data_IF_476142063145
#
_entry.id   IF_476142063145
#
_cell.length_a   1.000
_cell.length_b   1.000
_cell.length_c   1.000
_cell.angle_alpha   90.00
_cell.angle_beta   90.00
_cell.angle_gamma   90.00
#
_symmetry.space_group_name_H-M   'P 1'
#
loop_
_entity.id
_entity.type
_entity.pdbx_description
1 polymer ?
#
# COMPACT_ATOMS: atom_id res chain seq x y z
N UNK A 1 13.56 39.86 -19.99
CA UNK A 1 13.26 39.52 -19.05
C UNK A 1 12.27 38.69 -19.41
N UNK A 2 12.75 37.01 -19.43
CA UNK A 2 11.62 36.13 -19.54
C UNK A 2 12.19 34.99 -19.15
N UNK A 3 12.44 34.73 -17.75
CA UNK A 3 13.13 33.54 -17.41
C UNK A 3 12.22 31.82 -17.19
N UNK A 4 12.01 31.58 -18.41
CA UNK A 4 11.72 30.36 -18.75
C UNK A 4 12.01 29.61 -17.63
N UNK A 5 11.16 29.60 -16.32
CA UNK A 5 11.08 28.47 -15.28
C UNK A 5 10.78 27.01 -15.82
N UNK A 6 11.36 26.38 -16.18
CA UNK A 6 11.95 24.62 -17.12
C UNK A 6 11.26 24.38 -15.22
N UNK A 7 9.93 23.84 -14.99
CA UNK A 7 9.75 23.02 -13.77
C UNK A 7 9.91 21.35 -15.07
N UNK A 8 10.77 20.87 -14.19
CA UNK A 8 11.69 19.68 -14.53
C UNK A 8 10.69 18.95 -13.56
N UNK A 9 9.55 18.64 -13.89
CA UNK A 9 8.79 17.89 -13.10
C UNK A 9 9.68 16.19 -12.92
N UNK A 10 10.42 16.40 -11.68
CA UNK A 10 10.84 14.80 -11.61
C UNK A 10 10.24 14.14 -10.95
N UNK A 11 9.35 13.57 -12.10
CA UNK A 11 8.57 11.94 -12.02
C UNK A 11 9.93 11.34 -11.43
N UNK A 12 9.82 10.85 -10.18
CA UNK A 12 10.71 10.42 -9.48
C UNK A 12 10.32 8.28 -10.34
N UNK A 13 11.10 8.28 -11.57
CA UNK A 13 11.39 7.38 -11.50
C UNK A 13 12.40 6.03 -11.06
N UNK A 14 11.68 5.89 -9.96
CA UNK A 14 12.21 4.90 -8.92
C UNK A 14 11.57 3.58 -8.76
N UNK A 15 11.95 2.64 -8.28
CA UNK A 15 10.86 1.40 -7.86
C UNK A 15 9.83 1.34 -6.87
N UNK A 16 10.42 2.66 -6.41
CA UNK A 16 9.25 3.26 -5.33
C UNK A 16 7.92 4.19 -5.66
N UNK A 17 6.99 3.35 -6.25
CA UNK A 17 5.72 4.13 -6.86
C UNK A 17 4.40 3.89 -6.10
N UNK A 18 3.74 4.36 -5.70
CA UNK A 18 2.68 4.44 -5.56
C UNK A 18 1.50 4.03 -7.12
N UNK A 19 0.95 3.43 -6.92
CA UNK A 19 -0.48 2.38 -7.98
C UNK A 19 -1.63 2.89 -7.33
N UNK A 20 -1.97 2.67 -6.19
CA UNK A 20 -3.03 3.01 -5.52
C UNK A 20 -3.18 3.85 -4.29
N UNK A 21 -4.26 4.96 -4.56
CA UNK A 21 -4.60 5.09 -3.60
C UNK A 21 -6.07 5.51 -2.89
N UNK A 22 -6.41 5.08 -2.23
CA UNK A 22 -7.77 4.61 -1.87
C UNK A 22 -8.14 5.34 -0.60
N UNK A 23 -8.95 6.82 -0.42
CA UNK A 23 -9.53 6.95 0.81
C UNK A 23 -10.51 6.54 1.69
N UNK A 24 -10.68 6.39 3.14
CA UNK A 24 -11.85 5.86 3.61
C UNK A 24 -13.07 6.87 3.17
N UNK A 25 -14.42 5.92 3.44
CA UNK A 25 -15.90 6.66 3.53
C UNK A 25 -15.54 8.46 4.21
N UNK A 26 -14.91 8.71 5.25
CA UNK A 26 -15.05 9.47 5.84
C UNK A 26 -13.64 10.44 5.85
N UNK A 27 -12.69 9.74 4.68
CA UNK A 27 -11.43 10.41 4.89
C UNK A 27 -9.91 10.97 5.58
N UNK A 28 -10.85 10.09 6.68
CA UNK A 28 -9.72 9.90 7.70
C UNK A 28 -8.30 9.04 7.73
N UNK A 29 -8.58 8.35 6.85
CA UNK A 29 -7.72 7.43 6.82
C UNK A 29 -7.50 6.90 5.03
N UNK A 30 -6.29 6.61 4.32
CA UNK A 30 -6.53 6.16 3.07
C UNK A 30 -5.64 4.83 3.01
N UNK A 31 -6.20 4.09 1.95
CA UNK A 31 -4.89 2.72 2.04
C UNK A 31 -4.05 3.29 0.49
N UNK A 32 -3.14 3.46 0.82
CA UNK A 32 -1.75 3.09 -0.01
C UNK A 32 -1.22 1.67 -0.54
N UNK A 33 -1.34 1.71 -2.06
CA UNK A 33 -0.35 0.64 -2.35
C UNK A 33 0.51 0.81 -3.49
N UNK A 34 2.23 0.66 -2.68
CA UNK A 34 3.13 0.89 -3.98
C UNK A 34 3.95 -0.50 -4.42
N UNK A 35 4.35 -0.08 -5.39
CA UNK A 35 5.33 -1.26 -5.88
C UNK A 35 6.55 -0.98 -5.47
N UNK A 36 7.18 -1.89 -4.72
CA UNK A 36 8.32 -1.61 -4.04
C UNK A 36 9.75 -3.00 -4.34
N UNK A 37 10.63 -2.69 -4.38
CA UNK A 37 11.73 -3.66 -4.67
C UNK A 37 12.01 -4.91 -3.34
N UNK A 38 12.15 -5.82 -3.75
CA UNK A 38 12.39 -6.77 -2.66
C UNK A 38 13.37 -6.48 -2.21
N UNK A 39 13.18 -6.43 -0.62
CA UNK A 39 14.49 -6.04 0.04
C UNK A 39 15.40 -7.52 0.01
N UNK A 40 16.52 -6.57 -0.50
CA UNK A 40 17.88 -8.06 -0.41
C UNK A 40 18.32 -8.41 -1.65
N UNK A 41 17.40 -7.92 -2.56
CA UNK A 41 17.43 -8.11 -3.93
C UNK A 41 18.21 -7.54 -5.07
N UNK A 42 19.47 -8.09 -4.83
CA UNK A 42 20.41 -6.95 -5.92
C UNK A 42 20.57 -7.53 -8.07
N UNK A 43 19.60 -8.47 -8.08
CA UNK A 43 20.00 -8.88 -9.11
C UNK A 43 18.68 -9.54 -10.28
N UNK A 44 17.71 -9.50 -9.28
CA UNK A 44 16.41 -10.24 -9.92
C UNK A 44 15.35 -9.15 -9.18
N UNK A 45 14.85 -8.26 -9.20
CA UNK A 45 13.93 -7.13 -9.43
C UNK A 45 12.69 -7.89 -9.18
N UNK A 46 12.60 -8.61 -8.00
CA UNK A 46 10.77 -9.20 -7.77
C UNK A 46 10.27 -8.16 -7.18
N UNK A 47 9.34 -7.36 -7.85
CA UNK A 47 8.32 -6.28 -7.39
C UNK A 47 7.18 -7.05 -6.46
N UNK A 48 7.23 -6.28 -4.95
CA UNK A 48 5.90 -6.81 -4.22
C UNK A 48 5.36 -5.54 -3.53
N UNK A 49 3.88 -5.81 -3.78
CA UNK A 49 3.24 -4.68 -3.36
C UNK A 49 2.75 -4.51 -1.70
N UNK A 50 3.62 -3.00 -1.81
CA UNK A 50 3.61 -2.84 -0.27
C UNK A 50 2.28 -2.32 0.10
N UNK A 51 1.15 -2.83 0.77
CA UNK A 51 -0.10 -1.71 1.66
C UNK A 51 -0.09 -1.16 2.12
N UNK A 52 -0.24 0.08 2.73
CA UNK A 52 -0.19 0.95 3.89
C UNK A 52 -1.26 1.37 4.11
N UNK A 53 -2.02 1.05 4.84
CA UNK A 53 -3.41 2.06 5.77
C UNK A 53 -2.24 3.24 6.80
N UNK A 54 -2.91 4.74 6.54
CA UNK A 54 -2.23 5.67 6.71
C UNK A 54 -3.34 6.30 7.38
N UNK A 55 -2.76 7.47 7.74
CA UNK A 55 -3.79 8.37 8.23
C UNK A 55 -3.60 9.29 7.17
N UNK A 56 -4.73 10.23 6.99
CA UNK A 56 -4.81 11.30 5.89
C UNK A 56 -3.68 12.05 5.42
N UNK A 57 -3.16 12.02 4.43
CA UNK A 57 -2.10 13.36 3.53
C UNK A 57 -0.54 12.40 4.23
N UNK A 58 -0.87 11.39 5.00
CA UNK A 58 0.19 10.64 4.79
C UNK A 58 0.84 9.72 4.42
N UNK A 59 2.15 8.97 4.34
CA UNK A 59 2.57 8.32 3.18
C UNK A 59 3.67 7.60 3.81
N UNK A 60 4.06 6.31 3.03
CA UNK A 60 5.25 5.16 3.65
C UNK A 60 5.76 5.12 2.37
N UNK A 61 7.59 5.26 2.85
CA UNK A 61 7.94 4.76 1.73
C UNK A 61 8.23 2.98 1.51
N UNK A 62 9.04 2.41 0.43
CA UNK A 62 9.06 1.38 0.47
C UNK A 62 10.21 0.75 1.68
N UNK A 63 9.55 -0.55 2.04
CA UNK A 63 10.07 -1.58 3.09
C UNK A 63 10.44 -0.76 4.18
N UNK A 64 9.04 -0.05 4.74
CA UNK A 64 9.24 0.97 5.67
C UNK A 64 7.86 0.52 6.53
N UNK A 65 8.01 0.70 7.93
CA UNK A 65 6.86 0.91 8.71
C UNK A 65 6.69 1.95 9.97
N UNK A 66 6.60 3.27 9.39
CA UNK A 66 7.09 4.48 10.33
C UNK A 66 5.82 5.38 10.73
N UNK A 67 5.02 5.31 9.65
CA UNK A 67 3.53 5.93 9.45
C UNK A 67 2.47 5.31 9.47
N UNK A 68 2.25 3.99 9.10
CA UNK A 68 2.04 3.13 8.42
C UNK A 68 0.44 2.37 9.87
N UNK A 69 -0.77 2.10 9.86
CA UNK A 69 -1.18 1.94 11.27
C UNK A 69 -1.34 0.42 11.07
N UNK A 70 -1.59 -0.07 9.50
CA UNK A 70 -1.51 -1.58 8.85
C UNK A 70 -1.01 -1.70 8.17
N UNK A 71 -0.19 -2.88 8.02
CA UNK A 71 0.69 -2.68 6.23
C UNK A 71 0.89 -4.50 6.46
N UNK A 72 0.57 -4.77 5.04
CA UNK A 72 0.93 -6.01 4.21
C UNK A 72 1.34 -5.90 3.24
N UNK A 73 1.94 -6.70 2.90
CA UNK A 73 2.39 -7.20 1.38
C UNK A 73 2.10 -8.45 0.86
N UNK A 74 1.67 -7.75 -0.47
CA UNK A 74 0.66 -8.35 -1.49
C UNK A 74 1.76 -8.84 -2.87
N UNK A 75 1.59 -10.16 -3.75
CA UNK A 75 2.25 -9.93 -5.00
C UNK A 75 2.02 -8.97 -6.06
N UNK A 76 3.00 -8.53 -6.69
CA UNK A 76 2.84 -7.27 -7.71
C UNK A 76 1.89 -7.49 -8.76
N UNK A 77 1.70 -9.13 -9.03
CA UNK A 77 1.79 -9.54 -10.86
C UNK A 77 0.45 -9.43 -11.30
N UNK A 78 -0.70 -9.25 -10.66
CA UNK A 78 -1.63 -9.19 -11.45
C UNK A 78 -2.85 -8.55 -11.54
N UNK A 79 -2.46 -7.21 -10.79
CA UNK A 79 -3.58 -6.87 -10.71
C UNK A 79 -4.90 -7.37 -10.07
N UNK A 80 -4.59 -8.10 -9.07
CA UNK A 80 -6.01 -9.25 -8.70
C UNK A 80 -5.70 -8.69 -6.94
N UNK A 81 -5.12 -7.17 -6.64
CA UNK A 81 -5.55 -7.43 -5.10
C UNK A 81 -6.48 -6.57 -5.48
N UNK A 82 -7.67 -7.13 -4.64
CA UNK A 82 -9.06 -6.28 -4.52
C UNK A 82 -8.97 -5.66 -3.20
N UNK A 83 -9.54 -4.19 -2.94
CA UNK A 83 -9.45 -3.45 -2.02
C UNK A 83 -10.81 -2.53 -2.15
N UNK A 84 -11.58 -3.07 -0.43
CA UNK A 84 -12.81 -2.30 -0.59
C UNK A 84 -13.23 -2.05 0.90
N UNK A 85 -12.85 -0.23 1.13
CA UNK A 85 -13.40 -0.01 2.69
C UNK A 85 -14.69 -0.13 2.78
N UNK A 86 -14.67 -1.29 3.45
CA UNK A 86 -16.54 -1.98 4.14
C UNK A 86 -16.93 -0.92 5.15
N UNK A 87 -16.17 0.07 6.18
CA UNK A 87 -16.82 1.07 7.09
C UNK A 87 -15.55 2.42 7.03
N UNK A 88 -15.17 2.93 7.55
CA UNK A 88 -14.03 3.87 7.97
C UNK A 88 -12.88 3.61 8.29
N UNK A 89 -13.07 2.38 9.18
CA UNK A 89 -11.70 1.80 9.76
C UNK A 89 -11.60 0.07 9.61
N UNK A 90 -12.81 -0.18 8.70
CA UNK A 90 -12.21 -1.86 8.30
C UNK A 90 -11.92 -1.54 6.18
N UNK A 91 -11.25 -1.97 5.87
CA UNK A 91 -11.13 -2.42 4.64
C UNK A 91 -10.46 -3.51 4.68
N UNK A 92 -11.21 -4.28 3.94
CA UNK A 92 -11.57 -5.50 2.87
C UNK A 92 -10.35 -5.66 2.16
N UNK A 93 -9.38 -6.82 2.13
CA UNK A 93 -8.18 -7.14 1.16
C UNK A 93 -8.15 -8.17 0.50
N UNK A 94 -8.06 -8.85 -0.51
CA UNK A 94 -8.00 -9.68 -1.32
C UNK A 94 -6.89 -10.50 -2.13
N UNK A 95 -6.20 -11.43 -2.16
CA UNK A 95 -5.79 -11.83 -3.04
C UNK A 95 -5.40 -13.52 -3.20
N UNK A 96 -5.92 -14.00 -4.37
CA UNK A 96 -5.65 -15.41 -4.65
C UNK A 96 -4.53 -16.55 -3.68
N UNK A 97 -3.48 -15.70 -3.44
CA UNK A 97 -2.40 -16.11 -3.27
C UNK A 97 -2.46 -15.82 -1.60
N UNK A 98 -3.35 -15.14 -0.79
CA UNK A 98 -3.40 -15.25 0.76
C UNK A 98 -4.34 -16.51 1.13
N UNK A 99 -3.79 -16.38 2.13
CA UNK A 99 -4.41 -18.04 3.15
C UNK A 99 -5.56 -17.82 3.28
N UNK A 100 -6.59 -18.50 3.26
CA UNK A 100 -8.24 -18.18 3.66
C UNK A 100 -8.04 -17.92 5.10
N UNK A 101 -6.81 -18.58 6.08
CA UNK A 101 -7.00 -18.71 7.40
C UNK A 101 -6.41 -17.49 8.05
N UNK A 102 -5.61 -16.97 7.73
CA UNK A 102 -4.48 -15.97 8.11
C UNK A 102 -3.92 -14.85 7.32
N UNK A 103 -4.17 -14.62 5.78
CA UNK A 103 -4.25 -13.53 5.06
C UNK A 103 -2.69 -13.45 4.28
N UNK A 104 -2.26 -12.83 4.19
CA UNK A 104 -0.94 -12.82 3.51
C UNK A 104 -0.16 -13.05 4.59
N UNK A 105 1.18 -13.59 4.13
CA UNK A 105 2.37 -14.38 4.47
C UNK A 105 3.15 -12.98 5.86
N UNK A 106 2.95 -11.27 5.55
CA UNK A 106 3.47 -10.38 5.85
C UNK A 106 2.36 -9.75 6.54
N UNK A 107 2.16 -9.64 7.79
CA UNK A 107 1.11 -8.12 8.27
C UNK A 107 1.66 -7.48 9.24
N UNK A 108 1.82 -6.72 9.17
CA UNK A 108 2.57 -5.75 10.69
C UNK A 108 1.63 -4.89 11.06
N UNK A 109 0.61 -4.41 12.25
CA UNK A 109 -0.04 -3.56 13.10
C UNK A 109 0.47 -3.25 14.25
N UNK A 110 0.45 -1.34 13.64
CA UNK A 110 0.68 -0.88 15.08
C UNK A 110 0.17 -0.76 16.41
N UNK A 111 0.50 -0.78 17.51
CA UNK A 111 -0.23 -0.52 18.49
C UNK A 111 -0.60 0.34 18.85
N UNK A 112 -2.09 -0.20 18.92
CA UNK A 112 -3.33 0.74 19.29
C UNK A 112 -4.05 1.75 18.27
N UNK A 113 -3.35 0.68 16.85
CA UNK A 113 -4.54 1.04 15.55
C UNK A 113 -6.17 0.84 16.16
N UNK A 114 -6.73 1.44 16.03
CA UNK A 114 -8.50 1.67 15.12
C UNK A 114 -8.50 1.02 13.96
N UNK A 115 -7.62 0.68 13.32
CA UNK A 115 -8.08 0.34 11.88
C UNK A 115 -7.62 -1.59 11.78
N UNK A 116 -8.66 -2.01 11.31
CA UNK A 116 -8.86 -3.56 10.87
C UNK A 116 -8.38 -3.68 9.56
N UNK A 117 -8.09 -5.07 9.01
CA UNK A 117 -8.27 -5.69 8.25
C UNK A 117 -8.78 -6.64 7.85
N UNK A 118 -9.59 -6.84 6.47
CA UNK A 118 -10.41 -8.55 6.92
C UNK A 118 -10.08 -8.87 5.81
N UNK A 119 -9.22 -9.75 5.41
CA UNK A 119 -8.98 -10.90 4.50
C UNK A 119 -9.85 -11.80 4.06
N UNK A 120 -10.58 -11.13 2.86
CA UNK A 120 -11.56 -12.49 2.17
C UNK A 120 -12.69 -11.38 0.94
N UNK A 121 -12.12 -12.24 -0.02
CA UNK A 121 -12.82 -12.05 -1.73
C UNK A 121 -13.86 -11.17 -1.63
N UNK A 122 -14.35 -10.53 -2.21
CA UNK A 122 -15.62 -10.03 -3.03
C UNK A 122 -16.92 -10.91 -2.50
N UNK A 123 -17.78 -11.18 -1.87
CA UNK A 123 -19.33 -12.13 -2.02
C UNK A 123 -19.73 -11.30 -3.32
#
# INVERSE_FOLDING_TARGET
MYLCCLLIILTACGPDQIVVDLPSPNKSVHVEVRKCPQAGAFLQWTEMAQVSVLEAGRSEPCNSFVNALVQFDSKVADEQLELEWISDKVLRAWHPTFSPDYGPVNTTVRAGSNVRIQFSPKS
#
